data_IF_955102024521
#
_entry.id   IF_955102024521
#
_cell.length_a   1.000
_cell.length_b   1.000
_cell.length_c   1.000
_cell.angle_alpha   90.00
_cell.angle_beta   90.00
_cell.angle_gamma   90.00
#
_symmetry.space_group_name_H-M   'P 1'
#
loop_
_entity.id
_entity.type
_entity.pdbx_description
1 polymer ?
#
# COMPACT_ATOMS: atom_id res chain seq x y z
N UNK A 1 -12.58 7.92 -32.70
CA UNK A 1 -11.43 6.73 -32.51
C UNK A 1 -10.69 7.09 -31.21
N UNK A 2 -11.16 6.37 -30.04
CA UNK A 2 -10.31 6.93 -28.53
C UNK A 2 -8.99 6.80 -28.44
N UNK A 3 -8.39 8.04 -27.81
CA UNK A 3 -7.47 7.93 -27.58
C UNK A 3 -7.04 7.08 -26.53
N UNK A 4 -5.81 6.56 -27.15
CA UNK A 4 -4.99 5.82 -25.80
C UNK A 4 -4.52 6.33 -24.88
N UNK A 5 -5.25 6.46 -23.13
CA UNK A 5 -4.58 7.16 -22.50
C UNK A 5 -3.52 7.10 -22.29
N UNK A 6 -2.93 7.84 -22.04
CA UNK A 6 -1.48 7.59 -21.66
C UNK A 6 -1.36 7.20 -20.34
N UNK A 7 -0.34 6.06 -19.95
CA UNK A 7 -0.55 5.09 -18.87
C UNK A 7 0.01 6.20 -17.69
N UNK A 8 1.11 6.91 -17.91
CA UNK A 8 1.79 7.90 -16.69
C UNK A 8 0.83 9.15 -16.23
N UNK A 9 -0.03 9.63 -16.96
CA UNK A 9 -1.06 10.64 -16.87
C UNK A 9 -2.28 10.09 -15.93
N UNK A 10 -2.35 8.83 -16.29
CA UNK A 10 -3.39 7.86 -15.36
C UNK A 10 -2.66 7.33 -13.51
N UNK A 11 -1.35 7.14 -14.20
CA UNK A 11 -0.81 6.72 -12.70
C UNK A 11 -0.74 8.37 -11.92
N UNK A 12 0.12 9.04 -12.60
CA UNK A 12 -0.65 10.64 -11.91
C UNK A 12 -1.17 11.18 -11.49
N UNK A 13 -3.02 10.80 -12.25
CA UNK A 13 -4.44 11.57 -11.71
C UNK A 13 -4.73 10.16 -10.58
N UNK A 14 -4.02 8.99 -9.95
CA UNK A 14 -4.06 8.42 -9.12
C UNK A 14 -3.96 8.49 -7.76
N UNK A 15 -2.41 9.49 -8.26
CA UNK A 15 -1.52 9.97 -7.06
C UNK A 15 -1.99 11.40 -6.59
N UNK A 16 -3.16 12.15 -7.89
CA UNK A 16 -3.16 13.41 -7.81
C UNK A 16 -4.17 13.54 -5.63
N UNK A 17 -2.94 14.51 -5.34
CA UNK A 17 -3.25 15.17 -4.28
C UNK A 17 -3.13 14.29 -3.20
N UNK A 18 -2.17 13.36 -3.08
CA UNK A 18 -1.45 12.92 -2.29
C UNK A 18 0.50 12.49 -2.68
N UNK A 19 0.85 12.37 -1.53
CA UNK A 19 2.67 12.55 -1.41
C UNK A 19 2.84 11.57 -0.46
N UNK A 20 3.08 10.89 -0.51
CA UNK A 20 3.62 9.83 0.00
C UNK A 20 5.08 10.71 1.25
N UNK A 21 4.63 10.50 2.43
CA UNK A 21 5.73 11.35 3.36
C UNK A 21 6.24 10.55 4.23
N UNK A 22 7.69 10.95 5.13
CA UNK A 22 7.22 10.08 6.28
C UNK A 22 6.22 9.75 7.42
N UNK A 23 5.92 9.04 7.80
CA UNK A 23 5.31 8.13 8.89
C UNK A 23 3.79 7.89 8.00
N UNK A 24 3.51 7.91 6.66
CA UNK A 24 2.49 7.59 5.99
C UNK A 24 2.64 6.67 5.32
N UNK A 25 1.57 5.53 5.34
CA UNK A 25 1.55 4.04 4.61
C UNK A 25 0.89 4.50 3.54
N UNK A 26 1.11 3.92 2.23
CA UNK A 26 0.30 4.20 1.10
C UNK A 26 0.15 2.09 0.73
N UNK A 27 -0.92 2.15 0.66
CA UNK A 27 -1.71 0.54 0.55
C UNK A 27 -1.95 0.98 -1.08
N UNK A 28 -1.22 -0.55 -1.58
CA UNK A 28 -1.87 -0.41 -2.90
C UNK A 28 -2.22 -1.64 -3.44
N UNK A 29 -3.80 -2.00 -4.19
CA UNK A 29 -4.03 -3.14 -4.72
C UNK A 29 -4.27 -3.22 -5.95
N UNK A 30 -3.21 -4.41 -5.76
CA UNK A 30 -2.99 -4.38 -7.39
C UNK A 30 -2.11 -3.72 -7.99
N UNK A 31 -0.94 -4.27 -9.45
CA UNK A 31 0.23 -3.68 -9.85
C UNK A 31 -0.66 -3.37 -11.31
N UNK A 32 -1.72 -3.29 -11.40
CA UNK A 32 -2.10 -2.73 -12.88
C UNK A 32 -1.43 -1.68 -13.61
N UNK A 33 -0.53 -1.35 -13.27
CA UNK A 33 -0.08 -0.30 -13.73
C UNK A 33 1.51 0.24 -13.05
N UNK A 34 2.76 -0.61 -14.21
CA UNK A 34 3.86 -0.33 -13.76
C UNK A 34 4.70 0.68 -12.97
N UNK A 35 4.02 2.15 -14.20
CA UNK A 35 4.08 3.61 -13.73
C UNK A 35 3.52 3.90 -12.41
N UNK A 36 2.53 3.62 -11.59
CA UNK A 36 1.87 4.22 -10.48
C UNK A 36 2.80 3.42 -9.81
N UNK A 37 3.70 2.20 -9.51
CA UNK A 37 4.65 1.63 -8.45
C UNK A 37 5.58 2.31 -8.69
N UNK A 38 6.33 2.32 -10.00
CA UNK A 38 7.45 3.68 -9.88
C UNK A 38 7.37 4.63 -9.01
N UNK A 39 6.75 5.78 -9.52
CA UNK A 39 5.92 6.88 -8.76
C UNK A 39 6.04 6.62 -7.32
N UNK A 40 5.34 5.60 -6.54
CA UNK A 40 5.28 5.43 -5.08
C UNK A 40 6.49 5.65 -5.15
N UNK A 41 7.32 4.35 -5.25
CA UNK A 41 8.69 4.06 -4.72
C UNK A 41 9.78 5.51 -5.00
N UNK A 42 9.73 5.93 -6.10
CA UNK A 42 10.25 7.05 -6.03
C UNK A 42 9.57 8.00 -5.36
N UNK A 43 8.85 8.22 -4.75
CA UNK A 43 8.53 9.29 -3.33
C UNK A 43 8.85 8.79 -1.96
N UNK A 44 8.61 7.24 -2.03
CA UNK A 44 9.78 6.64 -0.87
C UNK A 44 10.99 7.26 -0.54
N UNK A 45 11.57 6.61 -1.86
CA UNK A 45 12.92 7.13 -1.54
C UNK A 45 13.40 8.72 -1.11
N UNK A 46 12.41 9.44 -2.02
CA UNK A 46 12.86 11.07 -2.22
C UNK A 46 12.09 11.78 -0.41
N UNK A 47 10.72 11.55 0.21
CA UNK A 47 10.37 11.76 1.18
C UNK A 47 10.11 11.12 2.42
N UNK A 48 10.09 9.63 2.02
CA UNK A 48 9.70 8.43 3.02
C UNK A 48 8.93 7.77 3.08
N UNK A 49 7.96 7.22 4.35
CA UNK A 49 7.00 6.61 4.20
C UNK A 49 6.92 5.11 3.83
N UNK A 50 6.19 4.41 4.07
CA UNK A 50 6.27 3.17 3.62
C UNK A 50 4.97 2.65 2.80
N UNK A 51 5.10 1.71 2.04
CA UNK A 51 4.52 1.26 0.75
C UNK A 51 3.85 -0.30 1.01
N UNK A 52 2.64 -0.46 1.10
CA UNK A 52 2.10 -2.12 1.54
C UNK A 52 1.37 -2.40 -0.38
N UNK A 53 2.12 -3.41 -0.89
CA UNK A 53 1.15 -3.67 -2.09
C UNK A 53 0.41 -5.55 -1.39
N UNK A 54 -0.35 -5.19 -2.18
CA UNK A 54 -1.32 -6.53 -2.25
C UNK A 54 -1.72 -6.70 -3.94
N UNK A 55 -1.16 -7.68 -3.74
CA UNK A 55 -1.76 -8.78 -5.60
C UNK A 55 -1.58 -10.28 -5.47
N UNK A 56 -3.16 -10.49 -6.02
CA UNK A 56 -3.16 -11.78 -6.39
C UNK A 56 -2.60 -12.90 -7.20
N UNK A 57 -2.08 -11.91 -7.96
CA UNK A 57 -1.12 -12.77 -9.11
C UNK A 57 0.08 -12.58 -8.78
N UNK A 58 1.25 -13.89 -9.02
CA UNK A 58 2.45 -13.70 -8.74
C UNK A 58 2.89 -13.32 -9.84
N UNK A 59 2.55 -13.91 -10.75
CA UNK A 59 3.28 -14.01 -12.24
C UNK A 59 3.29 -12.45 -12.70
N UNK A 60 2.49 -11.64 -12.07
CA UNK A 60 2.60 -9.94 -12.21
C UNK A 60 3.75 -9.46 -11.61
N UNK A 61 3.83 -10.12 -10.30
CA UNK A 61 4.80 -9.24 -9.19
C UNK A 61 6.37 -10.17 -9.82
N UNK A 62 6.29 -10.94 -10.10
CA UNK A 62 7.87 -11.59 -11.14
C UNK A 62 8.05 -10.43 -12.51
N UNK A 63 7.24 -10.42 -13.06
CA UNK A 63 7.44 -9.09 -14.45
C UNK A 63 7.85 -7.69 -13.86
N UNK A 64 7.60 -7.06 -12.24
CA UNK A 64 7.78 -5.91 -11.81
C UNK A 64 9.32 -6.26 -11.08
N UNK A 65 9.98 -5.08 -10.84
CA UNK A 65 10.72 -4.32 -9.62
C UNK A 65 10.34 -3.87 -8.66
N UNK A 66 9.59 -5.23 -7.73
CA UNK A 66 9.10 -5.00 -6.74
C UNK A 66 9.92 -4.69 -4.90
N UNK A 67 10.33 -3.91 -4.63
CA UNK A 67 11.47 -3.67 -3.64
C UNK A 67 10.25 -2.99 -2.12
N UNK A 68 9.26 -3.29 -2.49
CA UNK A 68 8.29 -3.36 -1.55
C UNK A 68 8.20 -4.31 -0.56
N UNK A 69 7.40 -4.28 0.80
CA UNK A 69 6.51 -5.47 0.97
C UNK A 69 5.33 -6.09 0.67
N UNK A 70 4.83 -7.20 0.70
CA UNK A 70 3.68 -7.43 -0.30
C UNK A 70 2.87 -8.41 0.03
N UNK A 71 1.69 -8.29 0.01
CA UNK A 71 0.69 -9.67 0.11
C UNK A 71 0.03 -10.17 -0.94
N UNK A 72 0.65 -11.53 -0.67
CA UNK A 72 -0.33 -11.86 -1.95
C UNK A 72 -0.59 -13.42 -1.26
N UNK A 73 -1.56 -14.09 -1.84
CA UNK A 73 -2.39 -15.66 -1.79
C UNK A 73 -1.17 -16.77 -1.00
N UNK A 74 -0.29 -16.53 -0.84
CA UNK A 74 0.92 -17.68 -0.40
C UNK A 74 2.00 -16.63 0.44
N UNK A 75 1.84 -15.60 0.36
CA UNK A 75 3.15 -14.66 1.28
C UNK A 75 2.38 -13.63 1.97
N UNK A 76 2.57 -13.20 3.24
CA UNK A 76 1.99 -11.91 4.08
C UNK A 76 3.08 -11.29 4.97
N UNK A 77 3.67 -10.31 4.16
CA UNK A 77 4.49 -9.71 4.92
C UNK A 77 4.17 -8.55 5.79
N UNK A 78 2.90 -8.13 6.11
CA UNK A 78 1.70 -7.67 7.12
C UNK A 78 2.90 -6.78 7.86
N UNK A 79 2.78 -8.12 9.04
CA UNK A 79 3.65 -8.02 10.07
C UNK A 79 5.18 -7.41 10.38
N UNK A 80 5.65 -8.05 9.32
CA UNK A 80 6.80 -7.18 9.29
C UNK A 80 7.14 -5.89 9.04
N UNK A 81 6.49 -5.77 8.06
CA UNK A 81 6.13 -4.22 7.67
C UNK A 81 5.78 -3.49 8.67
N UNK A 82 4.91 -3.63 9.72
CA UNK A 82 4.40 -3.15 10.94
C UNK A 82 5.29 -3.00 12.26
N UNK A 83 6.42 -3.92 12.13
CA UNK A 83 7.57 -3.42 12.92
C UNK A 83 8.68 -2.60 12.57
N UNK A 84 8.25 -2.00 10.80
CA UNK A 84 9.37 -1.00 10.61
C UNK A 84 8.67 0.03 11.11
N UNK A 85 6.84 0.64 11.07
CA UNK A 85 6.47 1.32 11.26
C UNK A 85 6.47 2.15 12.40
N UNK A 86 7.00 3.23 12.75
CA UNK A 86 6.77 4.44 14.05
C UNK A 86 5.49 4.72 14.17
N UNK A 87 4.91 3.70 15.21
CA UNK A 87 3.39 4.28 15.21
C UNK A 87 3.04 5.02 16.00
N UNK A 88 4.35 5.91 17.30
CA UNK A 88 4.18 7.44 17.78
C UNK A 88 4.04 8.19 16.63
N UNK A 89 4.65 8.18 15.40
CA UNK A 89 4.67 9.42 14.71
C UNK A 89 3.94 9.26 13.57
N UNK A 90 3.01 8.08 13.33
CA UNK A 90 1.97 7.74 12.21
C UNK A 90 1.13 8.30 12.02
N UNK A 91 0.87 9.41 11.06
CA UNK A 91 0.31 9.96 10.38
C UNK A 91 -1.28 9.65 9.82
N UNK A 92 -1.07 8.49 9.53
CA UNK A 92 -2.17 7.58 8.54
C UNK A 92 -1.71 6.99 7.32
N UNK A 93 -3.12 6.47 6.88
CA UNK A 93 -3.11 5.74 5.48
C UNK A 93 -3.57 6.01 4.78
N UNK A 94 -3.26 5.79 3.22
CA UNK A 94 -4.31 5.36 1.70
C UNK A 94 -4.03 4.69 1.36
N UNK A 95 -5.42 4.00 0.77
CA UNK A 95 -5.74 2.83 0.17
C UNK A 95 -5.96 3.11 -1.42
N UNK A 96 -4.66 2.59 -2.25
CA UNK A 96 -5.15 3.02 -3.95
C UNK A 96 -5.87 1.05 -4.33
N UNK A 97 -6.63 1.62 -5.22
CA UNK A 97 -7.17 0.63 -5.95
C UNK A 97 -7.14 0.56 -7.49
N UNK A 98 -6.13 -0.24 -7.85
CA UNK A 98 -5.85 -0.03 -9.37
C UNK A 98 -7.08 -1.31 -9.91
N UNK A 99 -8.52 -0.60 -10.75
CA UNK A 99 -9.43 -1.08 -10.83
C UNK A 99 -9.76 -2.46 -11.84
N UNK A 100 -8.73 -2.72 -13.03
CA UNK A 100 -7.84 -3.85 -13.72
C UNK A 100 -7.84 -4.92 -12.80
N UNK A 101 -6.81 -4.82 -12.07
CA UNK A 101 -6.36 -6.22 -11.08
C UNK A 101 -7.56 -6.24 -10.33
N UNK A 102 -8.62 -4.94 -9.39
CA UNK A 102 -8.91 -5.74 -7.90
C UNK A 102 -10.04 -6.41 -8.89
N UNK A 103 -10.64 -5.89 -9.98
CA UNK A 103 -11.99 -6.60 -10.32
C UNK A 103 -12.21 -8.44 -10.84
N UNK A 104 -10.22 -9.17 -10.99
CA UNK A 104 -9.76 -10.16 -11.03
C UNK A 104 -10.24 -11.09 -9.86
N UNK A 105 -10.01 -10.26 -8.62
CA UNK A 105 -10.26 -11.40 -7.90
C UNK A 105 -10.35 -10.58 -6.03
N UNK A 106 -11.84 -10.14 -6.47
CA UNK A 106 -12.24 -9.24 -5.59
C UNK A 106 -12.00 -9.16 -4.13
N UNK A 107 -12.54 -10.52 -3.70
CA UNK A 107 -12.47 -11.63 -2.40
C UNK A 107 -11.09 -11.59 -1.78
N UNK A 108 -10.29 -11.20 -2.92
CA UNK A 108 -8.78 -11.35 -2.05
C UNK A 108 -8.31 -9.93 -1.32
N UNK A 109 -8.75 -9.44 -2.43
CA UNK A 109 -7.95 -7.61 -2.26
C UNK A 109 -9.19 -6.99 -0.82
N UNK A 110 -10.73 -7.64 -1.02
CA UNK A 110 -11.18 -7.03 0.01
C UNK A 110 -11.22 -7.93 1.43
N UNK A 111 -10.76 -9.04 1.57
CA UNK A 111 -9.89 -9.56 2.53
C UNK A 111 -8.34 -8.80 3.36
N UNK A 112 -8.09 -9.17 2.31
CA UNK A 112 -6.70 -8.72 2.56
C UNK A 112 -6.55 -6.98 3.43
N UNK A 113 -7.73 -5.96 2.46
CA UNK A 113 -7.95 -5.11 3.12
C UNK A 113 -8.73 -5.00 4.64
N UNK A 114 -9.15 -6.00 4.36
CA UNK A 114 -10.24 -5.89 6.09
C UNK A 114 -9.09 -6.53 6.94
N UNK A 115 -7.97 -7.17 6.76
CA UNK A 115 -6.80 -8.35 7.70
C UNK A 115 -5.93 -6.78 8.38
N UNK A 116 -5.44 -5.69 6.67
CA UNK A 116 -4.69 -4.67 7.14
C UNK A 116 -5.46 -3.36 8.30
N UNK A 117 -7.17 -3.52 7.68
CA UNK A 117 -7.38 -2.26 9.18
C UNK A 117 -7.08 -2.56 10.58
N UNK A 118 -7.70 -4.18 10.99
CA UNK A 118 -7.65 -4.70 11.96
C UNK A 118 -6.24 -4.62 12.57
N UNK A 119 -4.90 -4.89 11.52
CA UNK A 119 -3.94 -4.76 12.22
C UNK A 119 -3.41 -3.58 12.73
N UNK A 120 -3.83 -2.83 11.35
CA UNK A 120 -3.68 -1.28 12.37
C UNK A 120 -4.25 -0.48 13.41
N UNK A 121 -5.64 -1.14 13.10
CA UNK A 121 -6.16 -0.70 14.49
C UNK A 121 -6.17 -1.54 15.74
N UNK A 122 -5.24 -2.57 16.16
CA UNK A 122 -4.75 -3.34 17.10
C UNK A 122 -3.98 -2.36 17.29
N UNK A 123 -2.08 -2.18 16.10
CA UNK A 123 -1.54 -1.71 16.57
C UNK A 123 -1.69 0.01 17.18
N UNK A 124 -2.44 0.57 17.12
CA UNK A 124 -2.64 1.96 17.59
C UNK A 124 -4.08 1.63 18.80
N UNK A 125 -4.58 1.11 19.00
CA UNK A 125 -4.83 0.75 20.54
C UNK A 125 -4.19 0.39 21.39
N UNK A 126 -3.58 -0.47 21.03
CA UNK A 126 -2.17 -1.00 21.62
C UNK A 126 -1.09 0.31 22.42
N UNK A 127 -0.66 1.07 21.89
CA UNK A 127 -0.29 2.26 21.94
C UNK A 127 -0.98 3.25 22.74
N UNK A 128 -2.17 3.48 22.13
CA UNK A 128 -2.99 4.51 23.43
C UNK A 128 -3.10 4.23 24.61
N UNK A 129 -3.26 2.70 24.76
CA UNK A 129 -3.20 1.79 25.94
C UNK A 129 -1.96 2.16 26.88
N UNK A 130 -1.23 2.13 26.11
CA UNK A 130 0.09 2.08 27.01
C UNK A 130 0.27 3.87 27.16
N UNK A 131 -0.06 4.40 26.26
CA UNK A 131 -0.01 6.03 26.51
C UNK A 131 -0.78 6.30 27.95
N UNK A 132 -1.73 5.96 28.29
CA UNK A 132 -2.83 5.87 29.35
C UNK A 132 -2.04 5.33 30.79
N UNK A 133 -1.24 4.23 30.09
CA UNK A 133 -0.54 3.65 31.95
C UNK A 133 0.83 3.68 31.81
N UNK A 134 1.69 4.44 31.10
CA UNK A 134 3.09 4.85 30.97
C UNK A 134 3.14 6.30 31.81
N UNK A 135 4.08 6.91 33.12
CA UNK A 135 3.62 7.59 34.10
C UNK A 135 4.35 8.86 33.68
#
# INVERSE_FOLDING_TARGET
MSSRRNPQREAERLLSGFTLKKNYLAIVLGIGSPFFLELLQRQQRDHGGHILLVEADPILLEKMDVEVPVITPSENQLDLLLSEIDFRKFQGYRIFTIPSSFKLNPDFYSNAVSHIKKALSAKLSDLFTRMEFEP
#
